data_IF_035073883169
#
_entry.id   IF_035073883169
#
_cell.length_a   1.000
_cell.length_b   1.000
_cell.length_c   1.000
_cell.angle_alpha   90.00
_cell.angle_beta   90.00
_cell.angle_gamma   90.00
#
_symmetry.space_group_name_H-M   'P 1'
#
loop_
_entity.id
_entity.type
_entity.pdbx_description
1 polymer ?
#
# COMPACT_ATOMS: atom_id res chain seq x y z
N UNK A 1 5.73 18.66 14.80
CA UNK A 1 6.03 20.21 14.74
C UNK A 1 6.08 20.93 14.07
N UNK A 2 5.59 21.63 13.06
CA UNK A 2 6.33 22.57 12.35
C UNK A 2 6.74 23.67 12.84
N UNK A 3 8.15 24.03 13.43
CA UNK A 3 8.71 25.02 14.72
C UNK A 3 8.27 25.06 15.85
N UNK A 4 7.68 24.07 16.40
CA UNK A 4 7.39 24.01 17.66
C UNK A 4 7.33 22.76 18.06
N UNK A 5 8.03 22.22 19.65
CA UNK A 5 7.76 21.12 19.92
C UNK A 5 6.08 19.78 19.71
N UNK A 6 6.21 18.94 19.29
CA UNK A 6 5.36 18.02 19.04
C UNK A 6 4.24 17.97 20.53
N UNK A 7 2.98 18.41 21.02
CA UNK A 7 2.25 18.52 21.46
C UNK A 7 1.01 17.52 21.18
N UNK A 8 0.83 16.36 21.66
CA UNK A 8 -0.12 15.19 21.47
C UNK A 8 -1.91 16.04 22.44
N UNK A 9 -1.36 16.37 22.99
CA UNK A 9 -2.45 16.84 24.16
C UNK A 9 -3.20 18.02 23.39
N UNK A 10 -2.33 18.87 23.36
CA UNK A 10 -2.59 20.33 22.36
C UNK A 10 -3.35 19.55 21.16
N UNK A 11 -2.70 18.87 20.32
CA UNK A 11 -3.53 18.33 19.11
C UNK A 11 -4.46 17.80 19.47
N UNK A 12 -4.80 16.69 20.28
CA UNK A 12 -5.98 16.37 20.91
C UNK A 12 -7.25 17.41 21.21
N UNK A 13 -7.11 18.29 21.91
CA UNK A 13 -7.82 19.38 22.22
C UNK A 13 -8.53 20.45 21.38
N UNK A 14 -7.52 20.12 20.25
CA UNK A 14 -7.67 20.90 19.00
C UNK A 14 -8.42 20.70 18.03
N UNK A 15 -8.23 19.23 18.09
CA UNK A 15 -9.21 18.30 16.82
C UNK A 15 -10.16 18.08 17.34
N UNK A 16 -10.41 17.76 18.51
CA UNK A 16 -12.05 17.64 18.93
C UNK A 16 -12.61 19.03 19.31
N UNK A 17 -12.11 20.31 19.76
CA UNK A 17 -12.42 21.37 18.96
C UNK A 17 -13.03 21.69 17.97
N UNK A 18 -12.22 21.36 16.78
CA UNK A 18 -12.70 21.39 15.39
C UNK A 18 -13.37 20.12 15.14
N UNK A 19 -13.84 19.29 15.62
CA UNK A 19 -14.84 18.01 15.06
C UNK A 19 -15.96 18.57 15.55
N UNK A 20 -16.37 19.34 16.82
CA UNK A 20 -17.14 20.40 16.73
C UNK A 20 -18.15 21.32 15.70
N UNK A 21 -17.26 21.17 14.65
CA UNK A 21 -18.20 21.95 13.63
C UNK A 21 -17.87 21.03 12.67
N UNK A 22 -18.02 20.17 12.98
CA UNK A 22 -18.55 18.45 11.46
C UNK A 22 -16.91 18.41 10.66
N UNK A 23 -15.69 18.64 11.33
CA UNK A 23 -14.27 18.92 10.20
C UNK A 23 -14.00 17.68 10.01
N UNK A 24 -14.04 17.15 9.09
CA UNK A 24 -13.70 15.67 8.92
C UNK A 24 -12.50 15.21 8.74
N UNK A 25 -11.17 16.51 8.66
CA UNK A 25 -10.07 15.88 8.89
C UNK A 25 -9.81 16.03 10.29
N UNK A 26 -9.97 16.82 11.17
CA UNK A 26 -9.89 16.85 12.09
C UNK A 26 -10.26 15.29 13.16
N UNK A 27 -11.36 15.19 12.56
CA UNK A 27 -11.67 13.43 12.78
C UNK A 27 -11.19 12.53 12.68
N UNK A 28 -10.72 12.56 11.02
CA UNK A 28 -9.57 11.51 10.71
C UNK A 28 -8.52 11.70 11.48
N UNK A 29 -7.65 12.96 11.67
CA UNK A 29 -6.17 12.76 12.38
C UNK A 29 -6.29 12.32 14.09
N UNK A 30 -7.82 13.01 14.52
CA UNK A 30 -7.76 12.20 16.41
C UNK A 30 -8.19 10.68 15.76
N UNK A 31 -8.50 9.98 14.89
CA UNK A 31 -8.83 8.37 14.01
C UNK A 31 -6.82 7.49 14.31
N UNK A 32 -6.35 8.38 13.59
CA UNK A 32 -4.38 8.27 13.46
C UNK A 32 -4.15 8.55 14.73
N UNK A 33 -4.23 9.50 15.57
CA UNK A 33 -3.70 9.70 17.27
C UNK A 33 -4.01 8.18 17.59
N UNK A 34 -5.44 8.34 17.99
CA UNK A 34 -6.07 6.43 18.60
C UNK A 34 -5.05 5.74 17.96
N UNK A 35 -5.07 5.68 16.59
CA UNK A 35 -4.55 4.35 15.87
C UNK A 35 -2.83 4.16 16.10
N UNK A 36 -1.87 4.86 16.51
CA UNK A 36 -0.64 5.17 16.08
C UNK A 36 -0.21 5.41 17.44
N UNK A 37 -0.39 6.33 18.32
CA UNK A 37 0.73 7.26 19.25
C UNK A 37 0.43 6.09 20.48
N UNK A 38 1.63 5.94 20.87
CA UNK A 38 1.58 4.76 21.71
C UNK A 38 0.94 4.78 23.54
N UNK A 39 0.97 6.22 24.14
CA UNK A 39 0.51 6.62 24.63
C UNK A 39 -1.49 6.89 25.00
N UNK A 40 -1.59 7.26 23.62
CA UNK A 40 -2.95 7.32 23.73
C UNK A 40 -3.44 5.99 22.34
N UNK A 41 -3.03 4.85 22.79
CA UNK A 41 -3.66 3.97 21.85
C UNK A 41 -4.61 3.53 22.45
N UNK A 42 -5.41 3.40 21.14
CA UNK A 42 -7.02 2.90 21.42
C UNK A 42 -7.74 2.95 20.07
N UNK A 43 -7.83 1.35 19.63
CA UNK A 43 -8.73 1.19 18.10
C UNK A 43 -9.71 1.21 17.90
N UNK A 44 -10.76 0.89 18.92
CA UNK A 44 -11.87 1.15 19.50
C UNK A 44 -12.46 2.93 19.23
N UNK A 45 -11.84 3.81 19.84
CA UNK A 45 -11.89 4.67 19.73
C UNK A 45 -11.64 5.28 18.30
N UNK A 46 -10.29 4.93 17.73
CA UNK A 46 -9.87 5.39 16.69
C UNK A 46 -11.08 5.03 15.47
N UNK A 47 -11.37 3.79 15.68
CA UNK A 47 -12.91 3.30 14.58
C UNK A 47 -14.02 4.31 14.77
N UNK A 48 -14.16 4.65 16.24
CA UNK A 48 -15.31 5.72 16.40
C UNK A 48 -15.13 6.97 15.72
N UNK A 49 -14.11 7.74 15.78
CA UNK A 49 -13.54 8.91 14.89
C UNK A 49 -13.41 8.61 13.42
N UNK A 50 -13.19 7.56 12.57
CA UNK A 50 -13.23 7.02 11.47
C UNK A 50 -14.57 7.14 11.03
N UNK A 51 -15.64 6.57 12.00
CA UNK A 51 -16.80 6.58 11.77
C UNK A 51 -17.54 7.89 11.01
N UNK A 52 -17.18 8.59 12.01
CA UNK A 52 -17.35 9.88 12.51
C UNK A 52 -16.71 11.06 10.95
N UNK A 53 -15.59 10.30 10.62
CA UNK A 53 -15.33 11.39 9.30
C UNK A 53 -16.00 10.68 8.18
N UNK A 54 -15.84 9.41 7.81
CA UNK A 54 -16.85 8.90 6.91
C UNK A 54 -18.19 9.63 6.69
N UNK A 55 -19.04 9.86 8.12
CA UNK A 55 -19.95 10.47 8.01
C UNK A 55 -20.16 11.39 7.21
N UNK A 56 -18.43 12.23 7.60
CA UNK A 56 -18.91 13.41 6.39
C UNK A 56 -17.69 13.23 5.28
N UNK A 57 -17.77 12.25 4.41
CA UNK A 57 -17.54 11.61 3.18
C UNK A 57 -15.92 11.57 3.36
N UNK A 58 -15.33 11.58 4.56
CA UNK A 58 -13.53 11.59 4.28
C UNK A 58 -13.00 10.06 3.72
N UNK A 59 -12.13 9.91 2.84
CA UNK A 59 -12.25 8.62 2.15
C UNK A 59 -10.67 8.23 2.72
N UNK A 60 -9.84 8.89 3.25
CA UNK A 60 -9.00 8.26 4.09
C UNK A 60 -9.51 7.53 5.39
N UNK A 61 -10.30 8.08 5.74
CA UNK A 61 -11.36 7.16 6.78
C UNK A 61 -11.68 6.34 6.12
N UNK A 62 -12.62 5.93 5.38
CA UNK A 62 -13.20 4.94 4.39
C UNK A 62 -11.66 3.71 4.25
N UNK A 63 -10.77 4.08 3.43
CA UNK A 63 -9.44 3.31 3.95
C UNK A 63 -9.43 2.38 4.84
N UNK A 64 -9.41 3.30 6.11
CA UNK A 64 -8.90 2.79 7.39
C UNK A 64 -9.63 1.75 7.86
N UNK A 65 -11.16 1.99 7.63
CA UNK A 65 -12.23 1.48 8.01
C UNK A 65 -12.20 -0.18 7.26
N UNK A 66 -11.67 0.45 6.06
CA UNK A 66 -12.05 -1.07 5.51
C UNK A 66 -10.24 -2.02 5.63
N UNK A 67 -9.39 -1.54 6.34
CA UNK A 67 -8.33 -2.34 6.21
C UNK A 67 -8.83 -2.73 7.92
N UNK A 68 -9.67 -2.13 9.26
CA UNK A 68 -10.05 -2.93 10.25
C UNK A 68 -10.91 -4.21 10.06
N UNK A 69 -12.03 -3.58 8.66
CA UNK A 69 -12.43 -4.71 8.14
C UNK A 69 -11.95 -5.68 7.52
N UNK A 70 -11.04 -5.85 6.79
CA UNK A 70 -10.36 -6.64 6.40
C UNK A 70 -9.25 -7.51 7.45
N UNK A 71 -8.92 -7.04 8.45
CA UNK A 71 -8.24 -7.79 9.22
C UNK A 71 -9.24 -8.21 10.42
N UNK A 72 -10.20 -7.74 10.90
CA UNK A 72 -11.25 -8.16 11.58
C UNK A 72 -10.46 -8.81 13.03
N UNK A 73 -9.05 -7.58 13.33
CA UNK A 73 -8.87 -8.37 14.84
C UNK A 73 -9.50 -7.74 15.87
N UNK A 74 -9.95 -6.18 15.81
CA UNK A 74 -10.96 -5.26 16.59
C UNK A 74 -11.94 -5.42 16.30
N UNK A 75 -12.20 -5.54 15.36
CA UNK A 75 -13.95 -5.33 14.87
C UNK A 75 -14.43 -6.73 13.91
N UNK A 76 -15.41 -7.69 13.66
CA UNK A 76 -15.48 -8.37 13.14
C UNK A 76 -15.38 -7.89 11.74
N UNK A 77 -14.58 -9.32 11.07
CA UNK A 77 -14.09 -9.08 9.67
C UNK A 77 -15.23 -9.19 8.41
N UNK A 78 -15.00 -7.85 7.28
CA UNK A 78 -16.65 -7.85 7.08
C UNK A 78 -15.80 -7.40 5.36
N UNK A 79 -15.53 -8.49 4.83
CA UNK A 79 -14.84 -7.97 3.23
C UNK A 79 -15.44 -7.27 2.59
N UNK A 80 -17.26 -7.62 2.66
CA UNK A 80 -18.37 -6.57 1.43
C UNK A 80 -18.70 -5.05 2.10
N UNK A 81 -18.24 -4.84 3.10
CA UNK A 81 -18.04 -3.68 3.72
C UNK A 81 -16.95 -2.87 3.37
N UNK A 82 -15.75 -4.04 3.54
CA UNK A 82 -14.49 -2.60 2.97
C UNK A 82 -14.27 -2.81 1.16
N UNK A 83 -14.76 -3.77 0.80
CA UNK A 83 -15.05 -3.83 -0.70
C UNK A 83 -15.59 -2.61 -1.13
N UNK A 84 -16.94 -2.07 -0.42
CA UNK A 84 -17.62 -0.77 -0.53
C UNK A 84 -17.10 0.25 -0.26
N UNK A 85 -16.01 0.72 1.07
CA UNK A 85 -15.55 1.80 1.03
C UNK A 85 -14.46 1.93 0.22
N UNK A 86 -13.51 0.85 0.21
CA UNK A 86 -12.65 0.91 -0.87
C UNK A 86 -12.60 1.03 -2.47
N UNK A 87 -13.93 0.96 -3.30
CA UNK A 87 -14.45 1.45 -4.14
C UNK A 87 -14.95 3.32 -3.69
N UNK A 88 -16.32 3.48 -2.84
CA UNK A 88 -15.94 4.96 -2.82
C UNK A 88 -14.77 5.86 -3.09
N UNK A 89 -13.51 4.97 -2.08
CA UNK A 89 -12.59 5.83 -1.62
C UNK A 89 -11.78 6.03 -2.91
N UNK A 90 -11.11 4.68 -3.97
CA UNK A 90 -10.83 4.91 -5.03
C UNK A 90 -11.60 5.58 -6.20
N UNK A 91 -12.41 5.45 -6.47
CA UNK A 91 -13.80 6.42 -7.71
C UNK A 91 -13.51 8.33 -6.61
N UNK A 92 -13.40 8.27 -5.59
CA UNK A 92 -12.65 9.71 -5.07
C UNK A 92 -11.29 10.11 -5.66
N UNK A 93 -10.42 9.06 -5.92
CA UNK A 93 -9.37 9.49 -6.66
C UNK A 93 -8.39 9.03 -5.54
N UNK A 94 -7.89 8.69 -4.15
CA UNK A 94 -7.29 8.32 -3.20
C UNK A 94 -6.37 7.03 -3.35
N UNK A 95 -5.11 7.32 -3.53
CA UNK A 95 -4.02 6.80 -4.43
C UNK A 95 -4.01 5.04 -3.54
N UNK A 96 -3.99 5.34 -1.98
CA UNK A 96 -4.16 3.78 -0.96
C UNK A 96 -4.80 3.14 -1.72
N UNK A 97 -6.27 3.70 -1.67
CA UNK A 97 -7.56 3.35 -1.98
C UNK A 97 -7.71 2.42 -2.95
N UNK A 98 -7.05 3.23 -4.11
CA UNK A 98 -7.35 2.46 -5.72
C UNK A 98 -6.12 1.48 -5.80
N UNK A 99 -4.80 1.49 -5.15
CA UNK A 99 -4.64 0.09 -5.10
C UNK A 99 -4.85 -1.02 -3.82
N UNK A 100 -5.78 -0.37 -2.97
CA UNK A 100 -5.76 -2.24 -2.12
C UNK A 100 -7.65 -2.59 -3.05
N UNK A 101 -8.19 -1.41 -3.75
CA UNK A 101 -9.57 -2.09 -4.34
C UNK A 101 -9.01 -2.78 -5.93
N UNK A 102 -7.63 -2.31 -6.30
CA UNK A 102 -7.28 -3.18 -7.52
C UNK A 102 -6.77 -4.88 -7.00
N UNK A 103 -6.62 -4.85 -5.46
CA UNK A 103 -5.82 -6.37 -4.98
C UNK A 103 -7.47 -7.02 -4.56
N UNK A 104 -8.08 -6.10 -4.18
CA UNK A 104 -9.70 -6.82 -4.06
C UNK A 104 -10.32 -7.61 -5.54
N UNK A 105 -9.90 -6.76 -6.27
CA UNK A 105 -10.75 -6.60 -7.48
C UNK A 105 -9.80 -8.25 -8.74
N UNK A 106 -8.37 -8.27 -8.11
CA UNK A 106 -7.07 -8.97 -8.65
C UNK A 106 -7.41 -10.36 -8.24
N UNK A 107 -7.97 -10.44 -7.12
CA UNK A 107 -8.51 -11.51 -6.21
C UNK A 107 -9.74 -12.18 -5.90
N UNK A 108 -10.81 -11.54 -6.41
CA UNK A 108 -12.57 -12.02 -6.58
C UNK A 108 -12.61 -11.37 -5.48
N UNK A 109 -12.65 -10.54 -4.76
CA UNK A 109 -12.81 -10.41 -3.06
C UNK A 109 -14.31 -9.38 -3.39
N UNK A 110 -15.39 -9.53 -3.21
CA UNK A 110 -16.90 -8.91 -3.71
C UNK A 110 -17.41 -9.29 -4.89
N UNK A 111 -16.87 -9.95 -5.26
CA UNK A 111 -17.24 -11.07 -6.51
C UNK A 111 -16.29 -11.81 -7.32
N UNK A 112 -16.43 -11.69 -8.76
CA UNK A 112 -15.74 -12.19 -9.92
C UNK A 112 -14.36 -11.34 -10.01
N UNK A 113 -13.07 -12.15 -10.56
CA UNK A 113 -11.81 -11.27 -10.90
C UNK A 113 -12.22 -10.50 -11.94
N UNK A 114 -11.67 -9.51 -11.77
CA UNK A 114 -11.96 -8.46 -12.56
C UNK A 114 -10.34 -7.58 -13.35
N UNK A 115 -9.61 -8.34 -14.06
CA UNK A 115 -8.41 -8.20 -14.22
C UNK A 115 -7.60 -7.13 -14.47
N UNK A 116 -8.54 -6.99 -15.58
CA UNK A 116 -8.72 -5.57 -16.58
C UNK A 116 -8.98 -4.25 -15.67
N UNK A 117 -9.90 -4.05 -15.04
CA UNK A 117 -10.36 -3.08 -14.06
C UNK A 117 -8.50 -3.21 -12.91
N UNK A 118 -8.78 -4.02 -12.48
CA UNK A 118 -7.37 -3.95 -11.29
C UNK A 118 -6.63 -3.27 -12.22
N UNK A 119 -5.73 -3.65 -13.37
CA UNK A 119 -4.80 -2.87 -13.71
C UNK A 119 -5.19 -1.89 -13.94
N UNK A 120 -6.31 -0.89 -14.20
CA UNK A 120 -6.71 0.26 -14.42
C UNK A 120 -6.84 1.00 -12.94
N UNK A 121 -6.92 0.49 -12.10
CA UNK A 121 -7.10 0.99 -10.82
C UNK A 121 -5.48 1.12 -10.13
N UNK A 122 -4.67 -0.31 -10.45
CA UNK A 122 -2.48 0.49 -9.94
C UNK A 122 -2.30 1.31 -10.87
N UNK A 123 -2.78 1.43 -12.24
CA UNK A 123 -2.37 2.55 -13.40
C UNK A 123 -3.17 3.66 -12.43
N UNK A 124 -3.86 3.96 -12.13
CA UNK A 124 -4.72 5.33 -11.63
C UNK A 124 -3.88 5.27 -10.01
N UNK A 125 -3.71 4.64 -9.28
CA UNK A 125 -2.95 4.51 -8.15
C UNK A 125 -1.69 5.31 -7.76
N UNK A 126 -0.57 5.24 -9.35
CA UNK A 126 0.51 5.77 -9.25
C UNK A 126 0.72 7.05 -9.99
N UNK A 127 -0.52 8.04 -9.85
CA UNK A 127 -0.37 9.48 -9.72
C UNK A 127 0.13 10.53 -8.95
N UNK A 128 -0.16 9.57 -7.49
CA UNK A 128 0.36 10.64 -6.32
C UNK A 128 1.76 9.81 -5.87
N UNK A 129 1.96 9.31 -7.07
CA UNK A 129 3.66 8.20 -6.00
C UNK A 129 3.52 7.34 -5.56
N UNK A 130 2.21 7.01 -5.39
CA UNK A 130 1.79 6.00 -4.72
C UNK A 130 2.84 4.25 -4.22
N UNK A 131 3.93 4.61 -3.81
CA UNK A 131 4.82 3.33 -4.40
C UNK A 131 4.37 2.06 -4.32
N UNK A 132 3.40 1.22 -3.50
CA UNK A 132 3.10 0.19 -3.41
C UNK A 132 1.97 0.24 -4.98
N UNK A 133 1.44 0.93 -5.37
CA UNK A 133 0.84 1.21 -6.52
C UNK A 133 1.84 0.88 -8.16
N UNK A 134 2.85 1.47 -7.84
CA UNK A 134 3.67 1.31 -8.96
C UNK A 134 4.22 0.38 -8.63
N UNK A 135 4.75 -1.00 -7.64
CA UNK A 135 5.44 -2.16 -7.78
C UNK A 135 4.03 -2.46 -8.48
N UNK A 136 2.56 -2.67 -7.78
CA UNK A 136 1.75 -3.27 -8.59
C UNK A 136 1.37 -2.87 -10.04
N UNK A 137 1.50 -1.80 -10.50
CA UNK A 137 1.37 -2.05 -11.76
C UNK A 137 2.83 -2.84 -12.81
N UNK A 138 4.08 -2.44 -12.20
CA UNK A 138 5.36 -3.15 -12.62
C UNK A 138 4.32 -4.66 -12.34
N UNK A 139 4.24 -5.31 -11.88
CA UNK A 139 3.61 -6.76 -11.38
C UNK A 139 2.18 -7.35 -12.68
N UNK A 140 1.67 -5.85 -12.67
CA UNK A 140 0.92 -6.10 -13.70
C UNK A 140 1.48 -6.29 -15.39
N UNK A 141 2.55 -5.57 -15.60
CA UNK A 141 3.48 -5.65 -16.68
C UNK A 141 4.43 -6.83 -16.65
N UNK A 142 5.05 -7.37 -15.72
CA UNK A 142 5.46 -8.33 -15.24
C UNK A 142 4.66 -9.89 -16.06
N UNK A 143 3.50 -9.84 -15.70
CA UNK A 143 2.83 -11.05 -15.60
C UNK A 143 1.71 -11.34 -16.73
N UNK A 144 1.48 -10.25 -17.03
CA UNK A 144 0.49 -9.58 -17.55
C UNK A 144 -1.46 -9.84 -17.34
N UNK A 145 -0.41 -9.19 -16.14
CA UNK A 145 -2.38 -9.44 -14.89
C UNK A 145 -3.31 -8.17 -15.63
N UNK A 146 -4.01 -8.20 -16.07
CA UNK A 146 -5.00 -7.15 -16.70
C UNK A 146 -4.34 -6.09 -18.05
N UNK A 147 -3.24 -6.87 -18.45
CA UNK A 147 -2.55 -6.00 -19.65
C UNK A 147 -1.71 -7.01 -20.76
N UNK A 148 -1.01 -6.59 -21.59
CA UNK A 148 -0.07 -7.81 -22.29
C UNK A 148 0.91 -7.90 -21.27
N UNK A 149 2.44 -9.13 -21.76
CA UNK A 149 2.88 -8.66 -21.02
C UNK A 149 4.27 -7.66 -21.79
N UNK A 150 4.79 -6.35 -21.23
CA UNK A 150 5.49 -5.84 -21.20
C UNK A 150 6.83 -5.77 -20.10
N UNK A 151 7.73 -6.69 -19.89
CA UNK A 151 9.02 -6.43 -19.11
C UNK A 151 10.13 -5.29 -18.98
N UNK A 152 10.06 -4.50 -19.99
CA UNK A 152 10.92 -3.34 -20.16
C UNK A 152 10.31 -2.30 -19.47
N UNK A 153 8.78 -2.42 -19.47
CA UNK A 153 8.35 -1.38 -18.59
C UNK A 153 7.99 -1.99 -17.13
N UNK A 154 7.65 -2.92 -17.18
CA UNK A 154 7.82 -3.56 -15.42
C UNK A 154 9.25 -3.67 -14.68
N UNK A 155 10.64 -3.73 -15.53
CA UNK A 155 12.26 -3.17 -14.61
C UNK A 155 12.03 -1.66 -14.85
N UNK A 156 11.64 -0.90 -15.63
CA UNK A 156 10.96 0.43 -15.08
C UNK A 156 10.21 0.85 -14.06
N UNK A 157 9.42 0.46 -13.81
CA UNK A 157 8.49 0.72 -12.46
C UNK A 157 9.15 0.02 -11.29
N UNK A 158 9.61 -1.43 -11.55
CA UNK A 158 10.80 -1.82 -10.39
C UNK A 158 11.57 -0.82 -9.91
N UNK A 159 12.09 -0.73 -10.93
CA UNK A 159 13.52 0.47 -10.40
C UNK A 159 12.81 1.82 -9.42
N UNK A 160 11.80 2.38 -10.26
CA UNK A 160 11.18 3.44 -9.46
C UNK A 160 10.52 3.26 -8.16
N UNK A 161 10.07 1.91 -7.69
CA UNK A 161 9.85 1.22 -6.71
C UNK A 161 11.13 1.54 -5.58
N UNK A 162 12.05 0.69 -5.99
CA UNK A 162 13.16 0.07 -5.56
C UNK A 162 14.04 1.06 -5.04
N UNK A 163 14.10 2.37 -5.51
CA UNK A 163 14.59 3.61 -5.62
C UNK A 163 14.19 4.30 -4.27
N UNK A 164 12.94 3.81 -4.17
CA UNK A 164 11.91 4.56 -3.02
C UNK A 164 11.38 3.64 -2.00
N UNK A 165 12.78 2.80 -1.35
CA UNK A 165 12.92 1.92 -0.79
C UNK A 165 11.85 0.43 -0.51
N UNK A 166 10.85 0.25 -1.89
CA UNK A 166 10.49 -0.67 -1.56
C UNK A 166 11.09 -1.93 -2.09
N UNK A 167 10.79 -2.70 -0.86
CA UNK A 167 12.33 -3.98 -1.31
C UNK A 167 11.70 -4.87 -2.07
N UNK A 168 10.54 -5.33 -2.53
CA UNK A 168 9.58 -6.31 -2.89
C UNK A 168 10.19 -5.80 -4.24
N UNK A 169 10.08 -4.72 -4.76
CA UNK A 169 10.96 -4.72 -6.34
C UNK A 169 12.32 -4.80 -6.44
N UNK A 170 12.83 -4.10 -5.38
CA UNK A 170 14.63 -4.75 -5.68
C UNK A 170 14.45 -6.01 -6.01
N UNK A 171 14.25 -7.18 -5.04
CA UNK A 171 13.97 -8.30 -4.90
C UNK A 171 13.51 -8.73 -6.57
N UNK A 172 12.50 -8.41 -7.42
CA UNK A 172 12.49 -8.43 -8.39
C UNK A 172 13.31 -8.23 -9.39
N UNK A 173 13.59 -6.96 -9.15
CA UNK A 173 14.56 -6.54 -10.16
C UNK A 173 16.25 -7.50 -10.18
N UNK A 174 16.35 -7.97 -9.13
CA UNK A 174 17.53 -9.15 -8.63
C UNK A 174 16.91 -10.26 -9.55
N UNK A 175 15.49 -10.90 -9.34
CA UNK A 175 15.14 -11.73 -10.18
C UNK A 175 15.64 -11.33 -11.58
N UNK A 176 14.95 -10.49 -12.42
CA UNK A 176 15.12 -10.67 -13.82
C UNK A 176 16.48 -10.42 -13.67
N UNK A 177 17.54 -9.67 -13.07
CA UNK A 177 19.14 -9.59 -13.76
C UNK A 177 19.36 -10.98 -13.64
N UNK A 178 18.68 -11.79 -12.10
CA UNK A 178 19.83 -13.12 -12.44
C UNK A 178 19.33 -13.83 -13.56
N UNK A 179 18.21 -14.12 -13.99
CA UNK A 179 17.67 -14.96 -14.87
C UNK A 179 18.02 -14.28 -16.33
N UNK A 180 18.00 -13.30 -16.42
CA UNK A 180 17.81 -12.32 -17.48
C UNK A 180 16.58 -11.88 -18.10
N UNK A 181 15.41 -11.99 -16.95
CA UNK A 181 14.20 -11.91 -17.85
C UNK A 181 13.44 -10.64 -18.52
N UNK A 182 13.66 -10.28 -19.17
CA UNK A 182 13.27 -9.35 -19.51
C UNK A 182 14.56 -7.74 -20.10
N UNK A 183 15.20 -8.34 -19.43
CA UNK A 183 16.94 -7.53 -19.73
C UNK A 183 17.93 -8.63 -19.59
N UNK A 184 19.52 -8.27 -20.26
CA UNK A 184 20.28 -9.13 -20.41
C UNK A 184 20.78 -9.63 -18.73
N UNK A 185 21.30 -10.69 -19.11
CA UNK A 185 21.20 -11.48 -17.54
C UNK A 185 22.85 -10.83 -16.90
N UNK A 186 22.80 -10.18 -15.46
CA UNK A 186 23.82 -9.64 -14.85
C UNK A 186 23.39 -10.55 -13.40
N UNK A 187 24.59 -11.51 -12.87
CA UNK A 187 24.74 -11.90 -11.68
C UNK A 187 25.35 -11.26 -10.71
N UNK A 188 26.24 -10.23 -10.80
CA UNK A 188 26.25 -9.34 -9.98
C UNK A 188 25.69 -8.05 -9.51
N UNK A 189 25.00 -7.58 -10.35
CA UNK A 189 23.61 -6.69 -10.19
C UNK A 189 22.56 -7.62 -9.56
N UNK A 190 22.03 -8.90 -9.76
CA UNK A 190 21.30 -9.42 -9.34
C UNK A 190 21.56 -9.62 -7.77
N UNK A 191 23.19 -10.13 -7.42
CA UNK A 191 23.59 -9.83 -5.68
C UNK A 191 23.09 -8.56 -5.45
N UNK A 192 23.20 -7.43 -5.91
CA UNK A 192 23.19 -6.25 -5.13
C UNK A 192 22.24 -5.93 -4.70
N UNK A 193 20.89 -5.93 -5.82
CA UNK A 193 19.40 -5.68 -5.40
C UNK A 193 18.71 -7.38 -5.12
N UNK A 194 19.22 -8.30 -4.53
CA UNK A 194 19.14 -9.13 -3.49
C UNK A 194 19.48 -8.87 -2.39
N UNK A 195 20.62 -8.43 -2.02
CA UNK A 195 20.85 -7.81 -0.84
C UNK A 195 20.62 -6.88 -0.02
N UNK A 196 19.79 -5.63 -1.07
CA UNK A 196 18.87 -4.87 -0.26
C UNK A 196 17.63 -5.18 0.11
N UNK A 197 17.03 -6.32 -0.41
CA UNK A 197 15.82 -7.08 -0.03
C UNK A 197 15.96 -7.80 1.57
N UNK A 198 17.28 -8.24 1.19
CA UNK A 198 17.36 -9.14 2.16
C UNK A 198 18.12 -8.62 3.32
N UNK A 199 18.66 -7.12 3.82
CA UNK A 199 19.03 -6.37 4.66
C UNK A 199 17.99 -6.36 5.46
N UNK A 200 16.50 -6.45 4.69
CA UNK A 200 15.51 -6.05 5.40
C UNK A 200 14.35 -7.32 5.77
N UNK A 201 15.34 -8.61 5.64
CA UNK A 201 14.88 -9.92 6.20
C UNK A 201 13.85 -10.55 5.26
N UNK A 202 13.90 -10.53 4.13
CA UNK A 202 13.25 -10.99 3.60
C UNK A 202 13.95 -12.36 3.08
N UNK A 203 13.66 -13.39 3.51
CA UNK A 203 13.87 -14.78 3.32
C UNK A 203 13.96 -15.20 2.31
N UNK A 204 13.42 -14.69 0.74
CA UNK A 204 13.81 -15.35 -0.70
C UNK A 204 14.80 -14.90 -1.19
N UNK A 205 14.96 -13.50 -0.94
CA UNK A 205 15.79 -12.83 -1.44
C UNK A 205 17.52 -13.36 -0.57
N UNK A 206 17.55 -13.84 0.73
CA UNK A 206 18.67 -14.83 1.17
C UNK A 206 18.72 -15.99 0.50
N UNK A 207 17.81 -16.61 -0.03
CA UNK A 207 18.01 -17.88 -0.40
C UNK A 207 18.33 -17.72 -2.05
N UNK A 208 18.38 -16.37 -2.77
CA UNK A 208 18.80 -16.64 -4.01
C UNK A 208 19.98 -16.14 -3.84
N UNK A 209 20.65 -15.28 -2.71
CA UNK A 209 21.94 -14.70 -3.01
C UNK A 209 22.89 -16.32 -2.65
N UNK A 210 22.30 -16.98 -1.72
CA UNK A 210 23.18 -18.42 -1.47
C UNK A 210 23.49 -19.30 -2.46
N UNK A 211 21.90 -18.98 -3.22
CA UNK A 211 22.39 -19.98 -4.51
C UNK A 211 23.68 -19.60 -5.36
N UNK A 212 23.39 -17.69 -5.68
CA UNK A 212 24.27 -17.41 -6.38
C UNK A 212 25.99 -17.44 -5.95
N UNK A 213 25.94 -17.55 -5.01
CA UNK A 213 27.36 -17.52 -4.19
C UNK A 213 27.91 -18.98 -4.31
N UNK A 214 27.25 -20.12 -4.28
CA UNK A 214 27.71 -21.58 -4.64
C UNK A 214 27.89 -21.95 -6.13
N UNK A 215 27.32 -20.71 -6.98
CA UNK A 215 27.59 -20.99 -8.51
C UNK A 215 28.93 -20.45 -9.21
N UNK A 216 29.84 -19.96 -7.94
CA UNK A 216 31.15 -19.58 -8.09
C UNK A 216 32.27 -20.20 -8.17
#
# INVERSE_FOLDING_TARGET
GNGVDVDIDKAIEYYELASHQDYGIALYNLGLIYEHNEQYHDDLKAIKYYEAAIDQNDVRAMYRMALYLDEGKVIAKNLDKAFTYLQIAANQGYGPAMNMYGIYLENGIGGYKKLDEAFKYYLASTSDEYVPGIYNLARCYFYGIGTTVDKASAFKLFLKASERGYYDASFMIGYMYSYGDGINQDKQKAKEYFKQAANKGMKEAIEELNKLDKEV
#
